data_IF_211540207108
#
_entry.id   IF_211540207108
#
_cell.length_a   1.000
_cell.length_b   1.000
_cell.length_c   1.000
_cell.angle_alpha   90.00
_cell.angle_beta   90.00
_cell.angle_gamma   90.00
#
_symmetry.space_group_name_H-M   'P 1'
#
loop_
_entity.id
_entity.type
_entity.pdbx_description
1 polymer ?
#
# COMPACT_ATOMS: atom_id res chain seq x y z
N UNK A 1 10.53 -3.02 9.04
CA UNK A 1 10.84 -2.14 7.88
C UNK A 1 9.87 -0.74 7.57
N UNK A 2 8.61 -1.25 7.37
CA UNK A 2 7.89 -0.52 7.62
C UNK A 2 8.54 1.37 7.86
N UNK A 3 8.20 1.45 9.11
CA UNK A 3 7.37 2.57 10.14
C UNK A 3 9.19 3.02 9.93
N UNK A 4 10.59 2.64 9.59
CA UNK A 4 11.86 3.04 9.10
C UNK A 4 11.31 4.11 7.98
N UNK A 5 10.92 3.38 6.47
CA UNK A 5 10.81 4.01 5.69
C UNK A 5 9.46 5.30 5.79
N UNK A 6 8.44 5.23 6.38
CA UNK A 6 7.64 5.60 6.92
C UNK A 6 8.33 7.71 7.78
N UNK A 7 9.02 7.10 8.83
CA UNK A 7 9.71 8.07 9.38
C UNK A 7 10.98 9.00 8.54
N UNK A 8 11.42 8.56 7.22
CA UNK A 8 12.31 9.01 6.46
C UNK A 8 11.58 9.60 5.68
N UNK A 9 10.08 9.56 5.50
CA UNK A 9 9.57 10.62 4.24
C UNK A 9 8.94 11.40 5.27
N UNK A 10 8.26 11.24 6.67
CA UNK A 10 8.02 12.72 7.15
C UNK A 10 9.64 13.25 7.97
N UNK A 11 10.73 12.93 8.00
CA UNK A 11 11.86 13.62 8.12
C UNK A 11 12.41 13.95 7.28
N UNK A 12 12.69 13.75 6.19
CA UNK A 12 13.56 13.93 4.82
C UNK A 12 12.49 14.50 3.45
N UNK A 13 11.25 13.74 3.75
CA UNK A 13 10.69 13.54 2.49
C UNK A 13 11.05 12.90 1.57
N UNK A 14 10.19 13.24 0.42
CA UNK A 14 10.63 12.54 -1.39
C UNK A 14 10.74 13.84 -2.01
N UNK A 15 11.37 13.85 -2.88
CA UNK A 15 11.66 14.68 -4.34
C UNK A 15 10.47 14.49 -5.24
N UNK A 16 10.01 15.64 -5.96
CA UNK A 16 9.04 15.20 -6.83
C UNK A 16 9.65 15.01 -8.07
N UNK A 17 9.42 14.23 -9.10
CA UNK A 17 9.94 13.59 -10.26
C UNK A 17 10.85 14.38 -10.89
N UNK A 18 10.10 15.09 -11.38
CA UNK A 18 11.20 16.77 -12.33
C UNK A 18 12.17 17.23 -11.35
N UNK A 19 12.21 17.31 -10.50
CA UNK A 19 13.33 17.89 -9.33
C UNK A 19 14.38 16.88 -9.19
N UNK A 20 14.11 15.22 -8.82
CA UNK A 20 14.94 14.33 -8.90
C UNK A 20 15.63 14.35 -10.60
N UNK A 21 14.98 14.03 -11.86
CA UNK A 21 15.19 14.33 -12.70
C UNK A 21 16.36 15.56 -12.90
N UNK A 22 16.22 16.75 -12.96
CA UNK A 22 17.20 18.18 -13.10
C UNK A 22 18.67 18.04 -12.51
N UNK A 23 18.34 17.42 -11.08
CA UNK A 23 19.16 17.13 -10.36
C UNK A 23 20.07 15.97 -10.82
N UNK A 24 19.59 15.02 -11.62
CA UNK A 24 20.79 13.94 -12.00
C UNK A 24 21.46 14.78 -13.50
N UNK A 25 20.12 15.37 -13.91
CA UNK A 25 20.51 16.46 -15.45
C UNK A 25 21.76 17.42 -14.98
N UNK A 26 21.96 17.62 -13.63
CA UNK A 26 22.73 18.75 -13.25
C UNK A 26 21.89 20.47 -13.24
N UNK A 27 20.95 19.99 -13.34
CA UNK A 27 20.04 21.18 -13.94
C UNK A 27 19.50 21.91 -12.67
N UNK A 28 19.57 21.64 -11.57
CA UNK A 28 18.96 21.32 -10.34
C UNK A 28 20.04 21.90 -9.15
N UNK A 29 19.62 22.37 -8.10
CA UNK A 29 20.95 21.67 -6.73
C UNK A 29 19.94 21.27 -5.85
N UNK A 30 20.03 20.41 -5.01
CA UNK A 30 19.04 19.68 -3.89
C UNK A 30 18.33 20.39 -3.06
N UNK A 31 19.53 21.73 -2.89
CA UNK A 31 18.88 22.40 -1.87
C UNK A 31 17.81 23.23 -2.24
N UNK A 32 17.84 23.35 -3.46
CA UNK A 32 16.63 24.44 -3.89
C UNK A 32 15.29 23.48 -4.30
N UNK A 33 15.25 22.34 -4.28
CA UNK A 33 14.14 21.55 -4.60
C UNK A 33 13.01 21.33 -3.38
N UNK A 34 12.14 21.11 -4.16
CA UNK A 34 11.04 20.79 -3.19
C UNK A 34 10.85 19.06 -2.61
N UNK A 35 10.47 19.03 -1.33
CA UNK A 35 9.97 17.60 -0.79
C UNK A 35 8.62 17.86 0.15
N UNK A 36 8.16 16.70 -0.83
CA UNK A 36 6.55 16.39 0.12
C UNK A 36 7.26 15.85 1.33
N UNK A 37 6.82 16.04 2.37
CA UNK A 37 6.67 15.18 3.42
C UNK A 37 5.32 14.76 4.20
N UNK A 38 5.67 13.44 4.64
CA UNK A 38 4.02 13.07 5.63
C UNK A 38 4.64 13.93 6.54
N UNK A 39 2.78 14.95 6.68
CA UNK A 39 2.36 15.59 8.03
C UNK A 39 2.20 14.34 9.32
N UNK A 40 1.71 13.32 9.26
CA UNK A 40 1.34 12.51 10.29
C UNK A 40 1.67 11.30 9.91
N UNK A 41 1.54 10.16 11.00
CA UNK A 41 1.62 8.46 10.31
C UNK A 41 0.69 8.17 11.55
N UNK A 42 -0.29 7.66 10.42
CA UNK A 42 -1.42 6.86 11.79
C UNK A 42 -1.66 5.10 11.10
N UNK A 43 -1.75 4.43 12.28
CA UNK A 43 -1.62 2.93 11.98
C UNK A 43 -3.12 2.81 12.30
N UNK A 44 -4.12 2.05 11.61
CA UNK A 44 -4.89 0.81 11.88
C UNK A 44 -5.25 -0.75 11.60
N UNK A 45 -5.47 -1.28 12.77
CA UNK A 45 -5.48 -2.79 13.01
C UNK A 45 -6.75 -3.35 11.88
N UNK A 46 -6.46 -3.86 10.77
CA UNK A 46 -7.89 -4.69 10.11
C UNK A 46 -8.51 -5.52 10.72
N UNK A 47 -8.09 -5.98 12.57
CA UNK A 47 -8.82 -6.93 13.11
C UNK A 47 -9.42 -6.11 14.26
N UNK A 48 -9.26 -4.76 14.25
CA UNK A 48 -10.19 -4.31 15.28
C UNK A 48 -11.49 -2.99 14.15
N UNK A 49 -12.31 -2.84 14.49
CA UNK A 49 -13.77 -2.80 13.57
C UNK A 49 -13.95 -1.54 14.18
N UNK A 50 -12.93 -0.82 15.03
CA UNK A 50 -13.15 0.44 15.21
C UNK A 50 -12.13 1.54 14.32
N UNK A 51 -10.70 0.60 14.79
CA UNK A 51 -9.62 0.99 13.57
C UNK A 51 -10.54 0.97 12.39
N UNK A 52 -10.69 -0.12 11.32
CA UNK A 52 -11.56 -0.30 10.12
C UNK A 52 -12.35 0.92 10.04
N UNK A 53 -13.17 1.19 10.73
CA UNK A 53 -13.77 2.51 10.48
C UNK A 53 -13.55 3.37 10.12
N UNK A 54 -12.68 3.72 11.29
CA UNK A 54 -11.81 4.96 11.26
C UNK A 54 -10.71 5.28 10.10
N UNK A 55 -10.13 4.51 9.65
CA UNK A 55 -9.47 4.40 8.66
C UNK A 55 -9.61 4.83 7.59
N UNK A 56 -11.11 3.84 7.35
CA UNK A 56 -12.40 4.23 5.99
C UNK A 56 -12.72 5.44 6.33
N UNK A 57 -13.11 6.10 7.57
CA UNK A 57 -13.06 7.64 7.68
C UNK A 57 -12.28 8.59 6.74
N UNK A 58 -11.29 8.31 6.90
CA UNK A 58 -9.41 9.18 7.35
C UNK A 58 -9.47 8.68 5.31
N UNK A 59 -9.73 7.44 4.46
CA UNK A 59 -9.84 7.60 3.31
C UNK A 59 -10.54 7.80 2.64
N UNK A 60 -11.73 8.75 2.91
CA UNK A 60 -12.79 9.52 2.64
C UNK A 60 -12.60 10.95 2.94
N UNK A 61 -12.01 11.51 4.15
CA UNK A 61 -11.61 12.53 3.85
C UNK A 61 -9.76 13.07 3.95
N UNK A 62 -9.38 12.28 3.35
CA UNK A 62 -7.66 12.54 3.32
C UNK A 62 -7.12 11.92 2.12
N UNK A 63 -7.94 10.91 1.84
CA UNK A 63 -7.26 10.21 0.21
C UNK A 63 -6.50 8.75 0.64
N UNK A 64 -6.04 8.28 -0.27
CA UNK A 64 -5.91 6.48 0.11
C UNK A 64 -5.16 6.24 1.11
N UNK A 65 -5.18 4.67 1.23
CA UNK A 65 -4.49 4.30 2.47
C UNK A 65 -3.59 3.63 2.11
N UNK A 66 -2.33 3.29 2.79
CA UNK A 66 -1.23 2.18 2.39
C UNK A 66 -1.55 1.41 3.01
N UNK A 67 -1.73 0.34 2.46
CA UNK A 67 -2.10 -1.50 3.25
C UNK A 67 -0.63 -2.10 3.38
N UNK A 68 -0.28 -2.77 3.97
CA UNK A 68 1.08 -3.89 4.01
C UNK A 68 0.61 -4.85 4.44
N UNK A 69 0.17 -6.04 3.77
CA UNK A 69 -0.12 -7.53 3.79
C UNK A 69 1.07 -8.38 3.53
N UNK A 70 0.59 -9.46 4.15
CA UNK A 70 1.52 -11.16 4.08
C UNK A 70 0.77 -10.76 2.69
N UNK A 71 1.24 -12.04 1.41
CA UNK A 71 0.79 -12.70 0.80
C UNK A 71 1.03 -14.01 0.00
N UNK A 72 -0.16 -14.74 -0.05
CA UNK A 72 0.11 -15.83 -0.97
C UNK A 72 0.09 -16.34 -2.03
N UNK A 73 0.43 -17.69 -2.31
CA UNK A 73 0.76 -17.86 -3.60
C UNK A 73 -0.12 -17.66 -4.81
N UNK A 74 -1.26 -17.73 -4.34
CA UNK A 74 -2.05 -17.19 -5.06
C UNK A 74 -2.21 -15.62 -5.89
N UNK A 75 -1.34 -14.88 -4.89
CA UNK A 75 -1.31 -13.45 -5.39
C UNK A 75 -1.11 -12.94 -6.70
N UNK A 76 0.02 -13.70 -7.46
CA UNK A 76 0.18 -13.75 -9.04
C UNK A 76 -0.51 -14.53 -9.60
N UNK A 77 -1.12 -15.34 -9.35
CA UNK A 77 -2.41 -15.98 -10.05
C UNK A 77 -3.72 -14.82 -10.03
N UNK A 78 -3.92 -14.14 -9.41
CA UNK A 78 -4.73 -12.97 -9.25
C UNK A 78 -4.72 -12.18 -10.41
N UNK A 79 -3.48 -11.69 -10.30
CA UNK A 79 -2.92 -10.64 -11.46
C UNK A 79 -3.51 -10.77 -12.63
N UNK A 80 -3.23 -12.66 -13.00
CA UNK A 80 -3.52 -12.71 -14.59
C UNK A 80 -5.09 -13.05 -14.81
N UNK A 81 -5.52 -13.37 -13.49
CA UNK A 81 -7.56 -13.94 -14.07
C UNK A 81 -8.01 -12.83 -13.45
N UNK A 82 -7.96 -11.64 -12.94
CA UNK A 82 -8.64 -10.15 -12.86
C UNK A 82 -9.62 -10.80 -11.99
N UNK A 83 -9.57 -11.99 -10.91
CA UNK A 83 -10.65 -12.54 -10.15
C UNK A 83 -9.83 -11.31 -8.65
N UNK A 84 -10.64 -11.22 -7.51
CA UNK A 84 -10.39 -10.53 -6.25
C UNK A 84 -9.49 -11.64 -5.79
N UNK A 85 -8.25 -10.96 -5.18
CA UNK A 85 -7.59 -11.56 -4.19
C UNK A 85 -7.87 -11.60 -3.07
N UNK A 86 -8.03 -13.29 -2.69
CA UNK A 86 -8.28 -13.83 -1.15
C UNK A 86 -7.11 -14.01 -0.49
N UNK A 87 -6.59 -13.71 0.56
CA UNK A 87 -5.08 -14.19 1.21
C UNK A 87 -5.89 -15.99 1.82
N UNK A 88 -4.70 -16.55 1.38
CA UNK A 88 -4.67 -18.16 2.12
C UNK A 88 -3.70 -18.46 3.18
N UNK A 89 -4.30 -18.48 4.30
CA UNK A 89 -3.10 -18.43 5.25
C UNK A 89 -2.46 -19.82 4.94
N UNK A 90 -2.98 -21.26 4.61
CA UNK A 90 -2.11 -22.58 4.44
C UNK A 90 -0.83 -22.01 3.26
N UNK A 91 -0.94 -21.17 2.51
CA UNK A 91 -0.45 -21.14 1.51
C UNK A 91 0.57 -19.39 1.37
N UNK A 92 1.05 -19.07 2.64
CA UNK A 92 1.75 -18.15 2.84
C UNK A 92 3.43 -18.16 2.19
N UNK A 93 3.48 -17.02 1.02
CA UNK A 93 5.15 -16.91 0.88
C UNK A 93 5.74 -16.64 1.84
N UNK A 94 6.74 -17.24 2.08
CA UNK A 94 8.13 -16.95 2.80
C UNK A 94 9.37 -16.71 2.34
N UNK A 95 10.28 -15.79 2.75
CA UNK A 95 11.19 -15.58 2.48
C UNK A 95 12.60 -16.73 2.97
N UNK A 96 13.77 -16.41 2.87
CA UNK A 96 15.19 -17.57 2.97
C UNK A 96 14.93 -17.70 4.61
N UNK A 97 14.24 -17.00 5.25
CA UNK A 97 14.47 -16.87 6.82
C UNK A 97 12.69 -17.53 7.40
N UNK A 98 12.26 -18.02 6.45
CA UNK A 98 10.87 -18.77 6.75
C UNK A 98 9.75 -17.51 7.73
N UNK A 99 10.30 -16.32 6.99
CA UNK A 99 9.57 -15.10 7.45
C UNK A 99 8.28 -15.19 6.46
N UNK A 100 7.27 -14.81 6.81
CA UNK A 100 6.13 -14.10 5.65
C UNK A 100 6.84 -13.14 4.79
N UNK A 101 6.48 -13.11 3.45
CA UNK A 101 6.66 -12.33 2.56
C UNK A 101 5.25 -10.84 2.38
N UNK A 102 5.80 -9.64 2.86
CA UNK A 102 5.17 -8.50 3.13
C UNK A 102 5.03 -7.79 1.85
N UNK A 103 3.72 -7.33 0.94
CA UNK A 103 3.79 -6.35 0.16
C UNK A 103 2.93 -5.45 0.36
N UNK A 104 3.01 -4.16 -0.40
CA UNK A 104 2.51 -2.76 0.38
C UNK A 104 2.07 -2.44 -1.13
N UNK A 105 0.47 -2.07 -0.66
CA UNK A 105 -0.51 -1.84 -2.19
C UNK A 105 -0.71 -0.35 -1.29
N UNK A 106 -1.49 0.62 -2.50
CA UNK A 106 -2.21 1.60 -2.23
C UNK A 106 -4.08 1.35 -2.23
N UNK A 107 -4.57 1.62 -1.18
CA UNK A 107 -5.96 1.01 -1.27
C UNK A 107 -6.47 2.58 -1.91
N UNK A 108 -7.45 2.44 -2.69
CA UNK A 108 -8.01 3.57 -3.22
C UNK A 108 -9.68 3.77 -2.89
N UNK A 109 -10.15 2.75 -2.61
CA UNK A 109 -11.79 2.75 -2.86
C UNK A 109 -12.15 1.32 -1.94
N UNK A 110 -13.11 1.11 -0.89
CA UNK A 110 -14.10 0.39 -0.50
C UNK A 110 -14.85 0.18 -1.36
N UNK A 111 -15.17 -1.12 -2.32
CA UNK A 111 -16.12 -1.82 -2.88
C UNK A 111 -16.90 -3.10 -2.64
N UNK A 112 -18.41 -3.46 -2.95
CA UNK A 112 -19.05 -4.15 -2.37
C UNK A 112 -19.07 -5.06 -4.13
N UNK A 113 -18.65 -6.52 -4.32
CA UNK A 113 -18.66 -7.17 -5.75
C UNK A 113 -19.36 -8.33 -5.68
N UNK A 114 -20.44 -8.59 -6.54
CA UNK A 114 -21.00 -9.73 -6.00
C UNK A 114 -21.56 -9.97 -4.64
N UNK A 115 -21.87 -9.07 -3.67
CA UNK A 115 -21.91 -9.34 -2.22
C UNK A 115 -20.92 -9.59 -1.33
N UNK A 116 -19.40 -9.46 -2.07
CA UNK A 116 -18.03 -9.66 -1.09
C UNK A 116 -17.67 -7.88 -0.90
N UNK A 117 -17.74 -7.82 -0.17
CA UNK A 117 -16.87 -6.68 0.69
C UNK A 117 -15.27 -6.66 0.15
N UNK A 118 -14.87 -5.80 -0.82
CA UNK A 118 -13.49 -5.79 -1.26
C UNK A 118 -12.61 -4.34 -1.24
N UNK A 119 -11.40 -3.99 -0.95
CA UNK A 119 -10.79 -3.36 -1.15
C UNK A 119 -10.52 -3.04 -3.08
N UNK A 120 -10.52 -2.13 -3.22
CA UNK A 120 -9.73 -1.35 -4.45
C UNK A 120 -8.51 -1.18 -4.59
N UNK A 121 -7.48 -1.51 -5.10
CA UNK A 121 -6.25 -1.40 -4.69
C UNK A 121 -5.81 -0.98 -5.90
N UNK A 122 -4.41 -0.29 -5.46
CA UNK A 122 -3.08 0.00 -6.57
C UNK A 122 -1.71 -0.43 -6.33
N UNK A 123 -1.32 -0.88 -6.77
CA UNK A 123 0.06 -1.76 -7.25
C UNK A 123 1.00 -1.15 -7.73
N UNK A 124 2.24 -1.27 -7.56
CA UNK A 124 3.36 -0.64 -8.29
C UNK A 124 4.07 -1.46 -9.43
N UNK A 125 3.70 -2.31 -9.99
CA UNK A 125 3.66 -3.32 -11.08
C UNK A 125 3.72 -3.19 -12.21
N UNK A 126 3.42 -1.54 -12.47
CA UNK A 126 2.76 -1.09 -13.46
C UNK A 126 1.22 -1.03 -14.29
N UNK A 127 0.80 -0.25 -14.97
CA UNK A 127 -0.42 0.07 -16.31
C UNK A 127 -1.08 -1.77 -16.60
N UNK A 128 -0.20 -2.43 -16.50
CA UNK A 128 -1.07 -3.81 -16.88
C UNK A 128 -1.53 -4.70 -15.75
N UNK A 129 -1.27 -3.85 -13.98
CA UNK A 129 -1.78 -4.73 -13.57
C UNK A 129 -3.22 -4.55 -13.36
N UNK A 130 -4.07 -5.63 -13.48
CA UNK A 130 -5.60 -5.60 -13.65
C UNK A 130 -5.74 -4.96 -12.19
N UNK A 131 -7.20 -4.32 -12.09
CA UNK A 131 -7.02 -3.58 -10.54
C UNK A 131 -7.46 -5.07 -9.96
N UNK A 132 -6.68 -4.62 -9.08
CA UNK A 132 -6.78 -6.10 -7.82
C UNK A 132 -7.93 -5.43 -6.82
N UNK A 133 -8.92 -6.44 -6.66
CA UNK A 133 -9.75 -6.07 -5.75
C UNK A 133 -9.09 -7.03 -4.67
N UNK A 134 -8.59 -6.45 -3.44
CA UNK A 134 -8.50 -6.85 -2.32
C UNK A 134 -9.54 -7.41 -1.62
N UNK A 135 -9.52 -9.15 -0.81
CA UNK A 135 -10.41 -9.14 -0.05
C UNK A 135 -9.08 -9.99 1.28
N UNK A 136 -9.56 -8.57 2.31
CA UNK A 136 -8.78 -8.58 3.43
C UNK A 136 -9.43 -9.73 4.36
N UNK A 137 -8.77 -11.23 4.29
CA UNK A 137 -9.32 -12.22 4.73
C UNK A 137 -8.64 -12.13 6.34
N UNK A 138 -7.03 -12.04 6.50
CA UNK A 138 -6.29 -11.69 7.60
C UNK A 138 -5.14 -10.99 7.04
N UNK A 139 -4.50 -10.26 8.62
CA UNK A 139 -3.25 -9.83 8.52
C UNK A 139 -2.70 -8.93 7.13
N UNK A 140 -3.09 -7.26 8.04
CA UNK A 140 -2.22 -6.44 7.47
C UNK A 140 -2.59 -5.22 8.20
N UNK A 141 -1.60 -4.02 8.00
CA UNK A 141 -1.60 -2.99 8.69
C UNK A 141 -2.30 -1.80 7.37
N UNK A 142 -2.87 -1.10 7.89
CA UNK A 142 -3.04 0.12 7.31
C UNK A 142 -2.60 1.46 7.71
N UNK A 143 -2.08 1.96 7.11
CA UNK A 143 -1.31 3.42 6.62
C UNK A 143 -2.07 4.81 6.57
N UNK A 144 -2.08 5.68 7.37
CA UNK A 144 -2.63 7.09 6.88
C UNK A 144 -1.49 7.82 6.50
#
# INVERSE_FOLDING_TARGET
MVRRLLNVLRTEGVLMEEDFTNIHAGRLQMKDCYRCCLESIREYSPYDIFDMREALRQMRATGPLLAVIDISENYDNCRDSGHIYSFEPENVVVDESDEPVTHAICVVAFVIEKGTACFDCQDSQGPNWSKVGVRLVNRGLFVC
#
